data_IF_207460640774
#
_entry.id   IF_207460640774
#
_cell.length_a   1.000
_cell.length_b   1.000
_cell.length_c   1.000
_cell.angle_alpha   90.00
_cell.angle_beta   90.00
_cell.angle_gamma   90.00
#
_symmetry.space_group_name_H-M   'P 1'
#
loop_
_entity.id
_entity.type
_entity.pdbx_description
1 polymer ?
#
# COMPACT_ATOMS: atom_id res chain seq x y z
N UNK A 1 -10.97 -30.32 38.63
CA UNK A 1 -11.09 -29.41 38.31
C UNK A 1 -12.10 -29.62 37.20
N UNK A 2 -13.29 -28.90 37.06
CA UNK A 2 -14.40 -29.26 35.90
C UNK A 2 -14.11 -28.11 34.83
N UNK A 3 -13.59 -28.72 33.63
CA UNK A 3 -13.76 -28.43 32.54
C UNK A 3 -14.90 -27.31 32.38
N UNK A 4 -14.81 -25.75 32.14
CA UNK A 4 -15.81 -25.12 31.57
C UNK A 4 -15.08 -25.39 29.87
N UNK A 5 -17.04 -25.71 29.72
CA UNK A 5 -16.66 -25.69 27.49
C UNK A 5 -16.55 -24.20 27.33
N UNK A 6 -15.11 -23.70 26.82
CA UNK A 6 -14.45 -22.80 26.02
C UNK A 6 -13.16 -22.62 26.55
N UNK A 7 -12.75 -23.75 27.08
CA UNK A 7 -10.96 -23.68 27.70
C UNK A 7 -10.68 -24.45 26.67
N UNK A 8 -9.65 -24.44 25.92
CA UNK A 8 -8.88 -25.29 24.99
C UNK A 8 -8.12 -26.18 26.10
N UNK A 9 -8.48 -27.20 26.65
CA UNK A 9 -8.07 -27.92 27.42
C UNK A 9 -8.90 -29.30 26.91
N UNK A 10 -8.33 -30.39 26.42
CA UNK A 10 -8.80 -31.28 25.57
C UNK A 10 -8.13 -32.42 25.81
N UNK A 11 -7.82 -33.28 26.86
CA UNK A 11 -7.25 -34.30 27.25
C UNK A 11 -7.81 -35.40 26.10
N UNK A 12 -6.60 -35.83 24.99
CA UNK A 12 -6.76 -36.81 24.00
C UNK A 12 -7.32 -36.69 22.64
N UNK A 13 -8.07 -35.52 22.39
CA UNK A 13 -7.86 -34.72 20.83
C UNK A 13 -6.48 -34.43 20.51
N UNK A 14 -5.88 -35.06 19.21
CA UNK A 14 -5.04 -34.60 17.92
C UNK A 14 -5.45 -32.73 18.47
N UNK A 15 -4.41 -32.14 18.89
CA UNK A 15 -5.05 -30.57 18.85
C UNK A 15 -3.68 -30.34 17.73
N UNK A 16 -4.34 -29.55 16.28
CA UNK A 16 -3.21 -28.86 15.53
C UNK A 16 -2.85 -28.19 16.36
N UNK A 17 -1.29 -28.08 16.79
CA UNK A 17 -0.58 -26.85 17.53
C UNK A 17 -0.59 -25.61 16.40
N UNK A 18 -1.15 -25.56 15.17
CA UNK A 18 -1.08 -24.27 14.45
C UNK A 18 -2.36 -23.82 14.78
N UNK A 19 -2.15 -22.55 15.90
CA UNK A 19 -3.07 -21.77 15.71
C UNK A 19 -3.45 -21.03 14.67
N UNK A 20 -4.57 -21.38 14.17
CA UNK A 20 -4.96 -20.63 12.62
C UNK A 20 -5.63 -19.59 13.20
N UNK A 21 -4.78 -18.51 13.60
CA UNK A 21 -5.10 -17.36 13.75
C UNK A 21 -5.86 -16.44 12.83
N UNK A 22 -6.26 -15.22 13.05
CA UNK A 22 -6.91 -14.67 12.05
C UNK A 22 -6.18 -14.24 10.64
N UNK A 23 -7.17 -14.01 9.97
CA UNK A 23 -6.71 -13.86 8.39
C UNK A 23 -5.39 -13.32 8.38
N UNK A 24 -4.47 -13.95 7.41
CA UNK A 24 -3.23 -13.67 6.99
C UNK A 24 -3.17 -12.48 5.65
N UNK A 25 -3.56 -11.72 6.10
CA UNK A 25 -3.02 -10.56 5.06
C UNK A 25 -1.74 -9.88 5.04
N UNK A 26 -1.22 -10.53 4.29
CA UNK A 26 0.33 -9.68 4.40
C UNK A 26 0.27 -8.71 3.73
N UNK A 27 1.12 -7.78 4.61
CA UNK A 27 1.88 -6.26 4.30
C UNK A 27 2.08 -6.20 3.49
N UNK A 28 1.80 -5.41 1.88
CA UNK A 28 2.36 -4.92 0.85
C UNK A 28 2.81 -4.00 0.49
N UNK A 29 2.58 -2.72 1.18
CA UNK A 29 2.27 -1.62 0.95
C UNK A 29 4.39 -0.94 0.91
N UNK A 30 4.68 -1.65 2.25
CA UNK A 30 6.17 -1.27 1.87
C UNK A 30 6.84 -1.52 0.62
N UNK A 31 6.21 -2.59 -0.14
CA UNK A 31 7.12 -3.31 -1.08
C UNK A 31 6.92 -2.04 -2.63
N UNK A 32 6.02 -1.04 -2.35
CA UNK A 32 5.65 -0.03 -3.39
C UNK A 32 6.75 1.35 -3.17
N UNK A 33 6.86 1.25 -1.94
CA UNK A 33 7.91 2.37 -0.95
C UNK A 33 9.61 1.87 -1.69
N UNK A 34 10.25 3.12 -1.60
CA UNK A 34 11.65 3.00 -1.51
C UNK A 34 12.18 3.26 0.45
N UNK A 35 12.52 1.68 0.44
CA UNK A 35 12.88 1.96 2.12
C UNK A 35 14.04 2.47 2.68
N UNK A 36 14.44 3.61 3.45
CA UNK A 36 15.77 3.72 3.59
C UNK A 36 15.81 4.24 5.29
N UNK A 37 16.69 4.25 5.59
CA UNK A 37 16.88 3.99 7.09
C UNK A 37 16.98 5.32 7.49
N UNK A 38 17.09 6.77 8.47
CA UNK A 38 17.20 7.89 9.05
C UNK A 38 17.11 7.66 10.79
N UNK A 39 18.40 8.44 11.21
CA UNK A 39 18.54 8.47 12.49
C UNK A 39 18.05 9.99 13.15
N UNK A 40 17.01 10.54 12.30
CA UNK A 40 16.49 11.67 12.79
C UNK A 40 15.56 11.69 12.77
N UNK A 41 14.43 12.30 14.00
CA UNK A 41 13.23 12.46 14.19
C UNK A 41 12.13 13.52 13.58
N UNK A 42 12.86 14.18 13.17
CA UNK A 42 12.57 15.43 12.13
C UNK A 42 13.24 15.59 10.70
N UNK A 43 11.88 14.91 9.52
CA UNK A 43 12.64 14.21 8.30
C UNK A 43 12.43 15.50 7.58
N UNK A 44 12.63 15.99 7.00
CA UNK A 44 13.00 17.08 5.80
C UNK A 44 13.47 16.48 4.22
N UNK A 45 12.06 17.05 3.67
CA UNK A 45 12.45 16.79 1.96
C UNK A 45 11.94 17.60 0.89
N UNK A 46 12.63 17.87 -0.19
CA UNK A 46 12.24 19.16 -1.02
C UNK A 46 11.86 18.00 -2.28
N UNK A 47 10.64 18.73 -2.92
CA UNK A 47 9.87 18.07 -4.01
C UNK A 47 10.11 19.86 -5.03
N UNK A 48 10.15 18.83 -6.46
CA UNK A 48 10.34 20.29 -7.17
C UNK A 48 8.79 20.38 -7.28
N UNK A 49 8.57 21.94 -7.68
CA UNK A 49 7.61 22.05 -8.09
C UNK A 49 6.91 23.36 -9.45
N UNK A 50 8.07 23.21 -9.98
CA UNK A 50 8.53 24.35 -11.58
C UNK A 50 10.05 23.47 -11.86
N UNK A 51 9.73 24.15 -13.22
CA UNK A 51 11.28 23.90 -13.73
C UNK A 51 11.15 22.76 -14.27
N UNK A 52 9.83 22.29 -14.81
CA UNK A 52 9.79 20.88 -15.68
C UNK A 52 9.86 21.22 -17.40
N UNK A 53 10.43 20.18 -17.66
CA UNK A 53 10.24 20.13 -19.47
C UNK A 53 8.62 20.05 -19.85
N UNK A 54 7.78 20.36 -19.29
CA UNK A 54 6.45 19.84 -19.59
C UNK A 54 5.83 20.21 -20.73
N UNK A 55 5.18 20.10 -21.97
CA UNK A 55 4.13 21.04 -22.16
C UNK A 55 2.95 21.44 -21.76
N UNK A 56 2.34 21.32 -20.87
CA UNK A 56 1.08 21.63 -20.13
C UNK A 56 2.00 22.85 -18.47
N UNK A 57 2.99 22.88 -17.90
CA UNK A 57 3.10 23.73 -17.20
C UNK A 57 3.62 24.93 -17.97
N UNK A 58 2.51 25.79 -17.33
CA UNK A 58 2.45 27.35 -17.43
C UNK A 58 4.00 27.95 -16.76
N UNK A 59 4.69 27.18 -15.80
CA UNK A 59 5.46 27.64 -14.90
C UNK A 59 6.90 27.12 -15.49
N UNK A 60 6.82 26.32 -16.13
CA UNK A 60 8.18 25.71 -16.56
C UNK A 60 8.28 25.74 -18.11
N UNK A 61 9.70 25.80 -18.72
CA UNK A 61 10.11 25.30 -20.17
C UNK A 61 9.37 24.65 -20.79
N UNK A 62 8.43 24.80 -21.54
CA UNK A 62 7.76 24.09 -22.59
C UNK A 62 9.00 23.53 -23.77
N UNK A 63 8.90 22.22 -24.03
CA UNK A 63 10.09 21.90 -25.14
C UNK A 63 9.99 22.90 -26.39
N UNK A 64 9.00 23.34 -26.65
CA UNK A 64 8.60 24.43 -28.30
C UNK A 64 9.89 25.60 -27.46
N UNK A 65 10.13 26.13 -26.20
CA UNK A 65 10.96 27.24 -25.87
C UNK A 65 12.42 26.64 -26.03
N UNK A 66 12.70 25.65 -25.74
CA UNK A 66 13.92 25.01 -26.15
C UNK A 66 14.35 24.77 -27.35
N UNK A 67 14.36 26.04 -28.19
CA UNK A 67 14.60 26.39 -29.43
C UNK A 67 16.03 26.14 -29.79
N UNK A 68 16.41 25.98 -31.70
CA UNK A 68 17.92 26.48 -32.18
C UNK A 68 18.12 27.81 -31.61
N UNK A 69 18.98 28.13 -30.94
CA UNK A 69 19.56 29.22 -30.49
C UNK A 69 20.68 29.83 -31.67
N UNK A 70 20.38 31.25 -32.15
CA UNK A 70 21.42 31.33 -33.66
C UNK A 70 22.91 31.73 -32.72
N UNK A 71 23.74 31.87 -33.89
CA UNK A 71 25.12 32.23 -33.13
C UNK A 71 24.85 33.85 -32.06
N UNK A 72 25.62 33.61 -31.28
CA UNK A 72 25.51 34.89 -30.38
C UNK A 72 24.40 35.10 -29.58
N UNK A 73 23.20 34.16 -29.62
CA UNK A 73 22.38 34.57 -28.57
C UNK A 73 22.45 33.84 -27.09
N UNK A 74 21.68 34.59 -26.10
CA UNK A 74 22.24 33.61 -24.73
C UNK A 74 20.96 32.55 -24.97
N UNK A 75 21.16 31.25 -24.40
CA UNK A 75 20.18 30.34 -24.11
C UNK A 75 19.00 30.75 -22.96
N UNK A 76 17.92 29.89 -23.09
CA UNK A 76 16.97 30.29 -22.32
C UNK A 76 16.81 29.58 -21.30
N UNK A 77 17.36 30.37 -19.91
CA UNK A 77 17.50 30.31 -18.71
C UNK A 77 16.07 29.04 -18.20
N UNK A 78 16.35 28.35 -17.60
CA UNK A 78 15.37 27.63 -16.79
C UNK A 78 15.20 27.81 -15.24
N UNK A 79 14.59 28.35 -14.53
CA UNK A 79 14.40 28.58 -13.13
C UNK A 79 13.73 27.40 -12.47
N UNK A 80 13.99 26.80 -11.78
CA UNK A 80 13.76 25.90 -10.95
C UNK A 80 13.17 26.19 -9.45
N UNK A 81 12.18 25.73 -9.19
CA UNK A 81 11.60 25.79 -7.73
C UNK A 81 11.29 25.02 -7.35
N UNK A 82 11.39 24.79 -5.27
CA UNK A 82 11.67 23.74 -4.75
C UNK A 82 10.55 23.84 -3.72
N UNK A 83 9.75 22.78 -3.16
CA UNK A 83 8.92 23.32 -2.21
C UNK A 83 9.92 22.45 -1.33
N UNK A 84 9.80 22.83 0.53
CA UNK A 84 10.41 21.51 1.13
C UNK A 84 8.78 21.69 2.32
N UNK A 85 8.89 20.34 2.38
CA UNK A 85 8.42 19.37 3.34
C UNK A 85 8.86 19.19 4.49
N UNK A 86 7.75 19.03 5.51
CA UNK A 86 8.62 18.25 6.79
C UNK A 86 7.77 17.47 7.45
N UNK A 87 8.58 15.98 7.70
CA UNK A 87 7.16 15.65 8.85
C UNK A 87 7.94 14.92 10.27
N UNK A 88 7.52 14.09 10.82
CA UNK A 88 8.00 13.69 12.13
C UNK A 88 7.46 12.36 12.20
N UNK A 89 9.19 11.81 12.55
CA UNK A 89 8.80 10.09 12.57
C UNK A 89 7.99 9.55 13.47
N UNK A 90 7.07 8.79 13.41
CA UNK A 90 5.72 8.00 14.33
C UNK A 90 6.09 6.62 14.89
N UNK A 91 5.47 6.57 16.07
CA UNK A 91 5.69 5.20 17.08
C UNK A 91 4.36 4.80 16.66
N UNK A 92 4.52 3.34 16.34
CA UNK A 92 3.64 2.70 16.14
C UNK A 92 3.71 1.55 17.19
N UNK A 93 2.90 1.16 18.16
CA UNK A 93 3.55 0.32 19.49
C UNK A 93 2.63 -0.44 19.42
N UNK A 94 2.63 -1.25 20.37
CA UNK A 94 1.42 -2.28 20.74
C UNK A 94 2.04 -3.52 22.60
N UNK A 95 1.20 -3.85 23.00
CA UNK A 95 1.91 -4.44 24.01
C UNK A 95 0.30 -5.77 24.52
N UNK A 96 0.87 -6.63 24.56
CA UNK A 96 0.10 -7.67 25.12
C UNK A 96 -0.51 -7.43 26.36
N UNK A 97 -1.42 -8.14 26.76
CA UNK A 97 -1.86 -8.31 28.10
C UNK A 97 -1.06 -9.29 28.69
N UNK A 98 -1.04 -9.29 30.09
CA UNK A 98 -0.07 -10.17 30.55
C UNK A 98 -0.45 -11.78 30.57
N UNK A 99 0.23 -12.55 29.88
CA UNK A 99 0.23 -13.80 30.11
C UNK A 99 0.59 -14.45 31.54
N UNK A 100 -0.40 -15.20 32.15
CA UNK A 100 0.02 -16.05 33.33
C UNK A 100 1.29 -16.80 33.31
N UNK A 101 2.27 -17.31 34.36
CA UNK A 101 2.87 -18.45 33.89
C UNK A 101 2.05 -19.63 34.02
N UNK A 102 0.97 -19.70 34.44
CA UNK A 102 0.17 -20.81 34.74
C UNK A 102 0.03 -20.86 33.31
N UNK A 103 -0.63 -20.56 32.63
CA UNK A 103 -1.39 -20.59 31.08
C UNK A 103 -0.11 -21.05 30.34
N UNK A 104 0.88 -20.65 30.56
CA UNK A 104 2.46 -20.65 29.35
C UNK A 104 2.39 -21.94 29.97
N UNK A 105 2.26 -22.75 31.36
CA UNK A 105 3.16 -23.82 31.59
C UNK A 105 1.97 -25.07 31.09
N UNK A 106 0.71 -24.46 31.40
CA UNK A 106 -0.56 -25.50 31.01
C UNK A 106 -1.32 -25.53 29.84
N UNK A 107 -0.61 -24.27 28.76
CA UNK A 107 -1.45 -24.66 27.48
C UNK A 107 -0.58 -25.48 26.26
N UNK A 108 -1.60 -26.18 25.74
CA UNK A 108 -0.90 -27.05 24.68
C UNK A 108 -0.62 -26.12 23.19
N UNK A 109 -0.96 -25.01 23.57
CA UNK A 109 -0.43 -23.75 22.20
C UNK A 109 0.92 -22.80 22.68
N UNK A 110 1.51 -22.76 21.86
CA UNK A 110 2.88 -21.52 22.30
C UNK A 110 1.89 -20.21 21.77
N UNK A 111 1.67 -19.86 22.98
CA UNK A 111 0.92 -18.61 23.23
C UNK A 111 1.76 -17.17 23.12
N UNK A 112 3.17 -17.29 23.23
CA UNK A 112 3.97 -16.57 23.60
C UNK A 112 4.65 -16.32 21.96
N UNK A 113 4.67 -17.38 21.19
CA UNK A 113 5.27 -16.99 20.08
C UNK A 113 3.79 -16.76 18.17
N UNK A 114 2.65 -17.22 19.31
CA UNK A 114 0.87 -16.72 18.59
C UNK A 114 0.96 -15.66 19.05
N UNK A 115 0.77 -14.80 19.86
CA UNK A 115 0.68 -13.47 20.33
C UNK A 115 2.05 -12.36 19.79
N UNK A 116 3.24 -12.89 19.58
CA UNK A 116 4.66 -11.65 19.21
C UNK A 116 3.52 -11.83 17.57
N UNK A 117 3.22 -12.83 16.74
CA UNK A 117 3.20 -12.92 15.43
C UNK A 117 1.91 -11.95 15.25
N UNK A 118 1.24 -12.12 16.28
CA UNK A 118 -0.33 -11.43 15.99
C UNK A 118 0.02 -10.00 16.04
N UNK A 119 1.09 -9.37 17.58
CA UNK A 119 1.25 -8.57 17.27
C UNK A 119 1.53 -8.10 16.61
N UNK A 120 3.18 -8.34 15.81
CA UNK A 120 3.87 -7.41 14.95
C UNK A 120 3.19 -7.42 13.47
N UNK A 121 1.83 -8.32 13.25
CA UNK A 121 0.90 -8.44 11.77
C UNK A 121 0.35 -6.85 12.00
N UNK A 122 -0.34 -6.74 13.80
CA UNK A 122 -1.11 -5.40 13.65
C UNK A 122 -0.73 -4.17 13.64
N UNK A 123 0.95 -4.47 14.33
CA UNK A 123 1.70 -3.37 13.87
C UNK A 123 2.18 -2.86 12.33
N UNK A 124 2.28 -4.08 11.45
CA UNK A 124 2.46 -4.03 10.15
C UNK A 124 1.46 -3.30 9.18
N UNK A 125 0.25 -4.10 9.73
CA UNK A 125 -0.55 -2.95 9.07
C UNK A 125 -1.54 -1.82 9.51
N UNK A 126 -0.48 -1.40 10.32
CA UNK A 126 -1.24 -0.02 10.93
C UNK A 126 -0.11 1.11 10.49
N UNK A 127 0.99 0.57 10.09
CA UNK A 127 2.35 1.28 9.29
C UNK A 127 2.04 0.79 7.36
N UNK A 128 1.01 0.09 7.12
CA UNK A 128 0.56 -0.25 5.70
C UNK A 128 -0.39 0.71 5.61
N UNK A 129 -1.57 0.92 6.61
CA UNK A 129 -2.31 2.07 6.49
C UNK A 129 -1.63 3.67 6.49
N UNK A 130 -0.66 3.66 7.10
CA UNK A 130 0.02 4.92 6.59
C UNK A 130 0.61 5.15 5.98
N UNK A 131 0.86 4.37 4.92
CA UNK A 131 1.54 4.40 3.74
C UNK A 131 0.48 4.76 2.77
N UNK A 132 -0.51 4.42 2.99
CA UNK A 132 -1.92 4.28 2.21
C UNK A 132 -2.28 5.61 2.16
N UNK A 133 -2.39 6.42 4.10
CA UNK A 133 -2.84 7.16 4.04
C UNK A 133 -1.77 8.77 3.21
N UNK A 134 -0.51 8.85 3.09
CA UNK A 134 0.00 9.53 2.60
C UNK A 134 0.29 9.45 1.50
N UNK A 135 -0.06 8.46 1.09
CA UNK A 135 0.13 8.55 -0.54
C UNK A 135 -1.53 8.58 -1.10
N UNK A 136 -2.82 8.62 -0.52
CA UNK A 136 -4.22 9.58 -1.44
C UNK A 136 -3.78 10.47 -1.02
N UNK A 137 -3.97 11.17 0.07
CA UNK A 137 -3.57 12.52 0.45
C UNK A 137 -2.64 13.23 -0.92
N UNK A 138 -1.62 12.61 -1.40
CA UNK A 138 -0.70 13.29 -2.04
C UNK A 138 -0.64 12.79 -3.55
N UNK A 139 -1.20 12.37 -3.74
CA UNK A 139 -1.21 11.78 -5.22
C UNK A 139 -1.80 13.25 -5.90
N UNK A 140 -1.40 13.62 -6.99
CA UNK A 140 -1.67 14.65 -7.76
C UNK A 140 -2.89 14.39 -8.68
N UNK A 141 -2.74 13.19 -9.49
CA UNK A 141 -3.76 13.10 -10.20
C UNK A 141 -4.55 12.17 -10.16
N UNK A 142 -5.74 12.76 -10.47
CA UNK A 142 -6.98 11.97 -9.79
C UNK A 142 -8.31 12.02 -10.98
N UNK A 143 -9.16 11.04 -11.27
CA UNK A 143 -9.73 11.05 -12.15
C UNK A 143 -11.43 9.68 -11.68
N UNK A 144 -12.19 10.57 -11.78
CA UNK A 144 -13.30 9.79 -11.31
C UNK A 144 -13.76 8.72 -12.62
N UNK A 145 -13.97 8.06 -12.06
CA UNK A 145 -14.65 6.80 -13.16
C UNK A 145 -15.58 7.48 -13.34
N UNK A 146 -16.31 6.87 -15.24
CA UNK A 146 -17.88 7.15 -15.60
C UNK A 146 -18.66 7.02 -14.97
N UNK A 147 -18.69 5.35 -14.20
CA UNK A 147 -19.45 4.59 -13.83
C UNK A 147 -18.67 3.94 -12.81
N UNK A 148 -19.47 3.65 -11.57
CA UNK A 148 -18.77 2.90 -10.66
C UNK A 148 -18.71 0.99 -11.22
N UNK A 149 -17.68 0.53 -10.95
CA UNK A 149 -17.31 -0.65 -11.38
C UNK A 149 -18.43 -1.84 -11.01
N UNK A 150 -18.85 -1.65 -10.07
CA UNK A 150 -19.93 -2.44 -9.58
C UNK A 150 -21.72 -2.15 -9.93
N UNK A 151 -21.95 -1.25 -10.77
CA UNK A 151 -22.97 -0.40 -11.39
C UNK A 151 -23.52 -1.51 -12.71
N UNK A 152 -24.93 -1.55 -12.79
CA UNK A 152 -25.34 -2.59 -13.87
C UNK A 152 -25.14 -2.31 -14.99
N UNK A 153 -24.59 -0.86 -15.61
CA UNK A 153 -24.16 -0.60 -16.80
C UNK A 153 -23.21 0.45 -16.87
N UNK A 154 -22.52 0.44 -18.42
CA UNK A 154 -21.65 2.04 -18.70
C UNK A 154 -20.23 1.50 -17.44
N UNK A 155 -20.03 0.72 -16.94
CA UNK A 155 -18.69 0.30 -16.01
C UNK A 155 -17.97 -0.06 -17.14
N UNK A 156 -16.44 0.58 -16.69
CA UNK A 156 -14.86 0.08 -17.73
C UNK A 156 -13.76 -0.18 -17.23
N UNK A 157 -14.30 -0.35 -15.93
CA UNK A 157 -12.58 -0.24 -15.45
C UNK A 157 -11.37 -0.68 -16.25
N UNK A 158 -11.09 -1.36 -17.37
CA UNK A 158 -10.06 -0.93 -18.06
C UNK A 158 -9.78 0.15 -18.64
N UNK A 159 -10.71 0.68 -19.03
CA UNK A 159 -10.92 1.81 -19.32
C UNK A 159 -10.26 3.18 -18.33
N UNK A 160 -10.59 3.02 -17.01
CA UNK A 160 -9.93 3.68 -15.92
C UNK A 160 -8.74 3.76 -15.94
N UNK A 161 -8.01 2.36 -15.97
CA UNK A 161 -7.00 2.08 -15.65
C UNK A 161 -5.79 2.37 -16.35
N UNK A 162 -5.88 2.55 -17.77
CA UNK A 162 -5.71 3.07 -19.14
C UNK A 162 -5.59 4.83 -19.00
N UNK A 163 -6.26 5.51 -18.40
CA UNK A 163 -6.57 6.52 -17.96
C UNK A 163 -5.46 7.36 -17.45
N UNK A 164 -5.79 6.24 -16.04
CA UNK A 164 -4.94 6.73 -14.89
C UNK A 164 -3.31 6.92 -15.54
N UNK A 165 -3.36 5.24 -16.71
CA UNK A 165 -1.70 5.23 -17.01
C UNK A 165 -0.75 6.31 -17.75
N UNK A 166 -2.05 6.67 -18.76
CA UNK A 166 -1.91 8.16 -19.57
C UNK A 166 -1.43 8.87 -18.58
N UNK A 167 -2.25 9.45 -17.57
CA UNK A 167 -1.85 10.69 -16.71
C UNK A 167 -0.11 10.51 -16.07
N UNK A 168 -0.25 9.25 -15.73
CA UNK A 168 1.28 9.32 -15.24
C UNK A 168 2.30 9.41 -16.35
N UNK A 169 1.30 9.30 -17.85
CA UNK A 169 2.84 9.52 -18.82
C UNK A 169 3.07 10.49 -19.33
N UNK A 170 1.98 11.22 -19.00
CA UNK A 170 1.99 12.55 -19.44
C UNK A 170 2.65 13.68 -18.78
N UNK A 171 2.82 12.91 -17.28
CA UNK A 171 4.25 13.71 -16.18
C UNK A 171 4.96 13.02 -16.71
N UNK A 172 5.35 12.33 -17.39
CA UNK A 172 6.66 11.96 -17.59
C UNK A 172 7.11 10.27 -17.52
N UNK A 173 6.49 10.15 -16.61
CA UNK A 173 6.67 8.87 -15.67
C UNK A 173 6.67 7.42 -16.71
N UNK A 174 6.89 6.40 -16.55
CA UNK A 174 6.64 5.01 -16.97
C UNK A 174 5.95 4.28 -15.91
N UNK A 175 4.64 3.58 -16.28
CA UNK A 175 3.92 2.96 -15.99
C UNK A 175 3.69 1.56 -16.35
N UNK A 176 4.89 1.04 -16.82
CA UNK A 176 5.16 0.12 -16.49
C UNK A 176 5.93 -0.85 -15.52
N UNK A 177 4.89 -2.04 -14.91
CA UNK A 177 5.04 -2.76 -14.00
C UNK A 177 4.94 -1.69 -12.88
N UNK A 178 4.17 -0.80 -12.72
CA UNK A 178 3.57 -0.07 -11.38
C UNK A 178 2.65 -1.19 -10.29
N UNK A 179 2.58 -0.63 -9.50
CA UNK A 179 1.17 -1.12 -9.06
C UNK A 179 0.35 -0.56 -9.04
N UNK A 180 -1.25 -1.88 -9.07
CA UNK A 180 -2.56 -1.16 -8.76
C UNK A 180 -2.82 -1.38 -7.48
N UNK A 181 -3.45 -0.81 -6.55
CA UNK A 181 -3.73 -0.91 -4.55
C UNK A 181 -5.34 -1.03 -5.18
N UNK A 182 -6.07 -2.30 -4.80
CA UNK A 182 -7.61 -2.37 -4.78
C UNK A 182 -7.82 -2.46 -3.58
N UNK A 183 -9.76 -1.98 -3.49
CA UNK A 183 -10.26 -2.62 -2.29
C UNK A 183 -10.52 -4.24 -2.60
N UNK A 184 -10.60 -5.37 -1.77
CA UNK A 184 -11.42 -6.77 -2.05
C UNK A 184 -12.34 -6.77 -2.71
N UNK A 185 -13.46 -5.36 -3.13
CA UNK A 185 -14.55 -5.32 -3.56
C UNK A 185 -14.04 -4.97 -4.97
N UNK A 186 -13.52 -3.93 -5.01
CA UNK A 186 -13.00 -3.63 -6.56
C UNK A 186 -12.18 -4.60 -7.11
N UNK A 187 -11.41 -5.15 -6.51
CA UNK A 187 -10.96 -6.44 -7.26
C UNK A 187 -12.02 -7.42 -7.71
N UNK A 188 -12.84 -7.44 -6.86
CA UNK A 188 -14.57 -8.75 -6.88
C UNK A 188 -15.04 -8.21 -8.69
N UNK A 189 -15.48 -6.80 -8.47
CA UNK A 189 -15.63 -6.36 -9.03
C UNK A 189 -15.66 -6.08 -11.07
N UNK A 190 -14.06 -5.97 -10.85
CA UNK A 190 -13.13 -5.64 -11.99
C UNK A 190 -13.01 -6.98 -12.14
N UNK A 191 -12.92 -8.37 -11.74
CA UNK A 191 -12.51 -9.87 -12.33
C UNK A 191 -14.10 -9.72 -12.76
N UNK A 192 -15.38 -9.57 -12.08
CA UNK A 192 -16.43 -9.95 -12.35
C UNK A 192 -16.98 -9.15 -14.03
N UNK A 193 -16.43 -7.68 -13.47
CA UNK A 193 -16.80 -7.31 -15.52
C UNK A 193 -15.64 -7.81 -16.35
N UNK A 194 -14.47 -8.32 -16.01
CA UNK A 194 -13.89 -9.21 -16.92
C UNK A 194 -14.51 -10.12 -17.46
N UNK A 195 -15.10 -11.17 -16.68
CA UNK A 195 -16.00 -12.56 -16.86
C UNK A 195 -17.14 -12.29 -17.59
N UNK A 196 -17.62 -11.51 -17.51
CA UNK A 196 -19.04 -11.32 -17.74
C UNK A 196 -19.28 -10.30 -18.87
N UNK A 197 -18.43 -9.41 -18.90
CA UNK A 197 -18.61 -8.26 -19.97
C UNK A 197 -17.44 -8.52 -21.34
N UNK A 198 -16.26 -8.63 -21.02
CA UNK A 198 -15.22 -9.06 -21.85
C UNK A 198 -14.57 -10.64 -22.06
N UNK A 199 -15.19 -11.50 -20.74
CA UNK A 199 -14.47 -12.81 -21.22
C UNK A 199 -14.98 -13.41 -22.18
N UNK A 200 -16.14 -13.27 -22.95
CA UNK A 200 -16.80 -13.75 -24.19
C UNK A 200 -16.05 -13.35 -25.36
N UNK A 201 -15.57 -12.20 -25.23
CA UNK A 201 -14.37 -11.41 -26.65
C UNK A 201 -13.13 -11.84 -26.77
N UNK A 202 -12.30 -12.12 -25.34
CA UNK A 202 -10.68 -12.62 -25.11
C UNK A 202 -10.62 -13.81 -24.55
N UNK A 203 -10.61 -15.15 -25.33
CA UNK A 203 -11.23 -16.18 -24.68
C UNK A 203 -10.11 -16.72 -24.44
N UNK A 204 -8.42 -16.65 -24.53
CA UNK A 204 -7.71 -16.99 -24.22
C UNK A 204 -7.11 -15.62 -22.85
N UNK A 205 -8.05 -14.78 -22.78
CA UNK A 205 -7.32 -14.06 -21.37
C UNK A 205 -8.28 -14.57 -19.86
N UNK A 206 -9.37 -15.01 -20.44
CA UNK A 206 -10.83 -15.47 -19.72
C UNK A 206 -9.86 -17.01 -19.14
N UNK A 207 -9.70 -17.64 -19.68
CA UNK A 207 -9.30 -19.29 -19.70
C UNK A 207 -8.36 -19.17 -18.74
N UNK A 208 -7.16 -18.98 -19.12
CA UNK A 208 -6.00 -19.07 -18.28
C UNK A 208 -6.33 -17.78 -16.64
N UNK A 209 -7.29 -17.05 -16.73
CA UNK A 209 -7.33 -16.31 -15.17
C UNK A 209 -8.49 -16.40 -14.72
N UNK A 210 -9.45 -16.94 -14.83
CA UNK A 210 -10.66 -17.83 -14.44
C UNK A 210 -10.28 -19.09 -13.54
N UNK A 211 -9.17 -20.01 -14.55
CA UNK A 211 -8.97 -20.73 -13.48
C UNK A 211 -8.12 -20.34 -11.97
N UNK A 212 -7.59 -19.80 -11.92
CA UNK A 212 -6.76 -19.42 -10.52
C UNK A 212 -6.92 -18.27 -9.89
N UNK A 213 -8.52 -17.68 -10.16
CA UNK A 213 -9.25 -16.87 -9.04
C UNK A 213 -9.01 -15.72 -8.86
N UNK A 214 -7.54 -15.34 -9.36
CA UNK A 214 -6.70 -14.00 -9.04
C UNK A 214 -6.10 -13.48 -9.83
N UNK A 215 -6.25 -11.95 -10.14
CA UNK A 215 -5.73 -11.52 -11.27
C UNK A 215 -4.45 -10.79 -10.41
N UNK A 216 -3.39 -11.03 -11.49
CA UNK A 216 -1.95 -10.85 -10.26
C UNK A 216 -1.56 -9.80 -11.19
N UNK A 217 -1.88 -9.98 -12.20
CA UNK A 217 -1.33 -8.52 -13.23
C UNK A 217 -2.24 -8.10 -14.39
N UNK A 218 -2.47 -7.03 -14.91
CA UNK A 218 -3.49 -6.04 -15.24
C UNK A 218 -3.15 -5.00 -16.32
N UNK A 219 -3.04 -4.91 -17.42
CA UNK A 219 -2.16 -4.22 -18.41
C UNK A 219 -0.77 -3.67 -18.22
N UNK A 220 -0.13 -4.47 -17.64
CA UNK A 220 1.59 -4.71 -17.52
C UNK A 220 1.17 -3.98 -16.22
N UNK A 221 0.42 -4.20 -15.44
CA UNK A 221 0.73 -3.20 -13.74
C UNK A 221 0.28 -5.15 -12.41
N UNK A 222 1.02 -4.57 -11.87
CA UNK A 222 0.70 -5.58 -10.88
C UNK A 222 -0.47 -4.79 -9.53
N UNK A 223 -1.07 -6.47 -9.47
CA UNK A 223 -2.45 -5.85 -8.82
C UNK A 223 -2.30 -6.26 -7.25
N UNK A 224 -2.29 -5.61 -6.45
CA UNK A 224 -2.02 -5.51 -4.70
C UNK A 224 -3.59 -5.48 -3.63
N UNK A 225 -4.22 -6.45 -3.43
CA UNK A 225 -5.44 -6.05 -2.94
C UNK A 225 -5.40 -6.32 -1.01
N UNK A 226 -6.02 -5.18 -0.98
CA UNK A 226 -5.66 -4.55 0.60
C UNK A 226 -6.83 -4.31 0.88
N UNK A 227 -7.62 -4.74 2.69
CA UNK A 227 -8.13 -4.12 2.97
C UNK A 227 -7.85 -2.19 3.71
N UNK A 228 -6.59 -2.11 3.39
CA UNK A 228 -6.37 -0.99 4.23
C UNK A 228 -6.26 0.15 2.73
N UNK A 229 -6.85 -0.30 1.56
CA UNK A 229 -7.26 0.63 1.12
C UNK A 229 -8.39 0.96 1.13
N UNK A 230 -9.09 2.55 1.01
CA UNK A 230 -10.31 3.22 1.07
C UNK A 230 -11.41 2.82 0.25
N UNK A 231 -12.48 2.99 1.02
CA UNK A 231 -13.53 2.67 -0.34
C UNK A 231 -14.03 3.60 -1.52
N UNK A 232 -14.19 3.05 -2.68
CA UNK A 232 -14.37 4.22 -3.49
C UNK A 232 -13.36 4.50 -3.93
N UNK A 233 -12.23 3.86 -3.81
CA UNK A 233 -10.56 4.54 -3.95
C UNK A 233 -9.83 3.29 -4.99
N UNK A 234 -9.47 3.35 -5.82
CA UNK A 234 -7.96 2.30 -6.91
C UNK A 234 -7.02 3.27 -7.11
N UNK A 235 -5.77 2.92 -6.41
CA UNK A 235 -4.56 3.87 -7.12
C UNK A 235 -3.32 3.44 -7.73
N UNK A 236 -3.38 3.89 -8.66
CA UNK A 236 -1.89 2.95 -9.83
C UNK A 236 -1.01 3.96 -9.42
N UNK A 237 0.55 3.05 -9.04
CA UNK A 237 1.66 3.65 -8.07
C UNK A 237 2.87 3.40 -9.15
N UNK A 238 3.76 3.86 -9.50
CA UNK A 238 5.07 3.61 -9.65
C UNK A 238 5.96 3.74 -8.75
N UNK A 239 6.22 1.80 -8.22
CA UNK A 239 7.01 1.09 -7.42
C UNK A 239 8.40 1.93 -7.25
N UNK A 240 8.66 2.34 -5.66
CA UNK A 240 10.04 2.86 -5.40
C UNK A 240 9.99 4.76 -6.18
N UNK A 241 9.03 5.00 -6.50
CA UNK A 241 9.14 6.28 -6.68
C UNK A 241 9.05 7.16 -6.01
N UNK A 242 7.18 6.89 -6.60
CA UNK A 242 6.09 7.75 -5.57
C UNK A 242 6.24 7.99 -4.09
N UNK A 243 6.98 7.20 -3.59
CA UNK A 243 6.66 6.61 -1.78
C UNK A 243 8.42 6.61 -1.56
N UNK A 244 8.19 7.10 -0.33
CA UNK A 244 9.66 6.89 0.63
C UNK A 244 9.07 6.35 1.80
N UNK A 245 9.39 5.24 2.52
CA UNK A 245 9.07 4.42 3.90
C UNK A 245 10.88 5.09 4.60
N UNK A 246 11.10 5.98 5.21
CA UNK A 246 11.42 6.29 6.14
C UNK A 246 11.81 5.70 7.58
N UNK A 247 12.50 4.13 7.96
CA UNK A 247 12.58 3.76 9.19
C UNK A 247 13.66 4.56 9.98
N UNK A 248 13.09 4.56 11.31
CA UNK A 248 14.03 4.80 12.34
C UNK A 248 14.35 3.63 13.27
N UNK A 249 13.38 3.32 13.75
CA UNK A 249 13.28 2.04 14.39
C UNK A 249 12.88 0.55 14.01
N UNK A 250 13.50 -0.03 12.72
CA UNK A 250 12.84 -1.38 12.33
C UNK A 250 11.72 -2.12 13.94
N UNK A 251 11.18 -3.28 13.02
CA UNK A 251 9.89 -3.67 14.12
C UNK A 251 11.10 -4.34 14.60
N UNK A 252 10.64 -4.48 15.92
CA UNK A 252 11.16 -4.81 17.43
C UNK A 252 9.94 -5.27 18.07
N UNK A 253 10.25 -6.63 18.66
CA UNK A 253 9.77 -7.25 19.84
C UNK A 253 10.58 -7.27 21.05
N UNK A 254 10.21 -7.52 22.26
CA UNK A 254 10.07 -7.62 23.75
C UNK A 254 9.71 -8.79 24.47
N UNK A 255 10.00 -9.40 24.99
CA UNK A 255 9.21 -10.28 26.03
C UNK A 255 9.51 -9.15 27.44
N UNK A 256 8.95 -8.83 28.07
CA UNK A 256 8.66 -8.01 29.95
C UNK A 256 8.77 -9.56 30.80
N UNK A 257 9.35 -9.87 31.20
CA UNK A 257 9.24 -10.71 32.62
C UNK A 257 9.01 -10.17 34.07
N UNK A 258 7.66 -10.79 34.39
CA UNK A 258 7.01 -10.08 35.87
C UNK A 258 7.13 -11.54 36.41
N UNK A 259 8.16 -11.48 37.63
CA UNK A 259 8.84 -12.94 38.08
C UNK A 259 7.04 -13.06 39.23
N UNK A 260 6.88 -14.36 38.87
CA UNK A 260 5.77 -14.86 39.58
C UNK A 260 3.95 -14.42 39.29
N UNK A 261 3.98 -13.48 38.04
CA UNK A 261 3.15 -13.09 37.69
C UNK A 261 2.69 -13.34 36.12
N UNK A 262 4.16 -12.99 35.02
CA UNK A 262 3.30 -13.89 33.86
C UNK A 262 4.78 -13.14 33.35
N UNK A 263 4.73 -12.56 31.82
CA UNK A 263 4.81 -12.12 30.81
C UNK A 263 4.19 -11.35 30.12
N UNK A 264 4.94 -10.29 29.36
CA UNK A 264 3.93 -9.32 28.51
C UNK A 264 4.90 -9.42 27.37
N UNK A 265 4.31 -8.97 26.19
CA UNK A 265 5.00 -8.75 24.99
C UNK A 265 4.52 -7.47 24.42
N UNK A 266 5.91 -6.50 23.78
CA UNK A 266 5.98 -5.59 23.45
C UNK A 266 6.36 -6.00 22.10
N UNK A 267 5.32 -4.99 20.93
CA UNK A 267 6.52 -4.40 19.53
C UNK A 267 5.84 -3.37 19.42
N UNK A 268 6.59 -3.10 18.71
CA UNK A 268 7.13 -1.52 17.91
C UNK A 268 8.04 -1.20 16.48
N UNK A 269 7.39 -0.47 15.52
CA UNK A 269 8.13 0.20 14.82
C UNK A 269 8.58 1.66 15.19
N UNK A 270 8.91 2.23 14.56
CA UNK A 270 9.53 3.85 14.94
C UNK A 270 9.68 4.27 13.01
N UNK A 271 8.77 5.10 12.19
CA UNK A 271 8.97 5.32 10.66
C UNK A 271 8.46 6.28 10.59
N UNK A 272 8.14 6.74 9.65
CA UNK A 272 7.14 7.42 8.45
C UNK A 272 7.26 7.51 7.11
N UNK A 273 5.82 7.45 6.44
CA UNK A 273 6.04 7.26 5.12
C UNK A 273 5.51 8.76 4.69
N UNK A 274 6.56 9.07 3.45
CA UNK A 274 6.69 10.68 2.44
C UNK A 274 6.49 10.38 0.99
N UNK A 275 5.34 11.21 0.61
CA UNK A 275 5.31 11.73 -0.76
C UNK A 275 6.37 12.26 -1.30
N UNK A 276 7.47 11.25 -1.98
CA UNK A 276 8.57 11.68 -2.72
C UNK A 276 8.01 12.43 -4.36
N UNK A 277 6.82 11.84 -4.90
CA UNK A 277 6.90 12.59 -6.38
C UNK A 277 5.45 12.28 -6.28
N UNK A 278 4.54 13.30 -6.45
CA UNK A 278 3.35 13.17 -6.34
C UNK A 278 2.43 12.78 -7.52
N UNK A 279 3.32 13.30 -8.64
CA UNK A 279 2.97 12.99 -10.20
C UNK A 279 3.37 11.29 -10.94
N UNK A 280 4.01 10.59 -9.98
CA UNK A 280 4.50 8.84 -10.16
C UNK A 280 2.98 7.97 -9.62
N UNK A 281 2.18 8.81 -9.35
CA UNK A 281 0.99 7.69 -8.48
C UNK A 281 -0.25 8.17 -9.38
N UNK A 282 -1.30 7.84 -9.87
CA UNK A 282 -2.42 8.25 -10.31
C UNK A 282 -3.94 7.83 -9.53
N UNK A 283 -4.57 8.09 -9.04
CA UNK A 283 -5.65 7.87 -7.84
C UNK A 283 -7.20 7.65 -9.33
N UNK A 284 -8.04 6.40 -9.04
CA UNK A 284 -9.41 6.84 -10.04
C UNK A 284 -10.15 6.40 -8.33
N UNK A 285 -11.67 7.23 -8.63
CA UNK A 285 -12.50 7.56 -7.29
C UNK A 285 -13.97 7.01 -8.44
N UNK A 286 -14.28 6.79 -7.14
CA UNK A 286 -15.58 6.39 -7.86
C UNK A 286 -15.82 5.45 -8.45
N UNK A 287 -15.18 4.15 -7.79
CA UNK A 287 -15.19 2.22 -8.23
C UNK A 287 -15.82 1.81 -7.50
N UNK A 288 -17.08 1.87 -6.69
CA UNK A 288 -17.87 1.77 -5.83
C UNK A 288 -19.14 2.03 -5.80
N UNK A 289 -20.43 1.80 -5.85
CA UNK A 289 -21.86 2.13 -5.49
C UNK A 289 -22.31 2.59 -4.21
#
# INVERSE_FOLDING_TARGET
MVDSSGQAEIRGIDIDKLAKGFADEENQFKRICTVTSTAAREIRWYQKTAGFLDSTDTTGITASQIANVSHGARPVVVEQSWTRNTSYVRKYFVESPTISEEDIKDSDLDLIATNVRDLVRAVERQVDKRIYDVLTAGVANSTASVAAWDAASGQDPIKDIMVAKKDIRIDGYDPEGAFLLLRPKDHESLITWLISTKGSSIPSFASARVGDGVVMEILGCKVLVSQNVDADEAILVVGQRAMTWKSFVPITSAVINDPGIGRKIRVWEEGEAIMTDTNAAAKITNTVT
#
